data_IF_038596684524
#
_entry.id   IF_038596684524
#
_cell.length_a   1.000
_cell.length_b   1.000
_cell.length_c   1.000
_cell.angle_alpha   90.00
_cell.angle_beta   90.00
_cell.angle_gamma   90.00
#
_symmetry.space_group_name_H-M   'P 1'
#
loop_
_entity.id
_entity.type
_entity.pdbx_description
1 polymer ?
#
# COMPACT_ATOMS: atom_id res chain seq x y z
N UNK A 1 -9.84 -9.52 31.41
CA UNK A 1 -9.02 -8.47 30.35
C UNK A 1 -9.81 -8.06 29.54
N UNK A 2 -10.63 -7.25 29.21
CA UNK A 2 -11.22 -6.71 28.22
C UNK A 2 -10.04 -7.23 27.04
N UNK A 3 -10.41 -8.06 26.00
CA UNK A 3 -9.97 -8.13 24.49
C UNK A 3 -10.22 -6.76 24.08
N UNK A 4 -9.13 -6.51 23.48
CA UNK A 4 -8.79 -5.79 22.34
C UNK A 4 -8.92 -6.56 21.00
N UNK A 5 -10.35 -5.90 20.26
CA UNK A 5 -10.20 -6.15 18.97
C UNK A 5 -9.89 -5.06 18.38
N UNK A 6 -9.78 -5.26 16.82
CA UNK A 6 -9.46 -4.35 15.82
C UNK A 6 -10.50 -3.60 15.62
N UNK A 7 -11.71 -3.56 15.78
CA UNK A 7 -12.74 -2.32 16.38
C UNK A 7 -12.51 -1.68 17.27
N UNK A 8 -12.21 -2.05 18.50
CA UNK A 8 -12.03 -1.30 19.60
C UNK A 8 -10.40 -0.61 19.45
N UNK A 9 -9.34 -1.02 18.69
CA UNK A 9 -8.15 -0.22 18.64
C UNK A 9 -8.98 0.48 17.05
N UNK A 10 -9.29 0.51 15.67
CA UNK A 10 -9.51 1.93 15.50
C UNK A 10 -10.63 2.44 15.67
N UNK A 11 -11.25 2.14 16.60
CA UNK A 11 -12.36 3.44 17.27
C UNK A 11 -11.67 4.69 18.15
N UNK A 12 -10.26 4.41 17.98
CA UNK A 12 -9.78 5.68 18.97
C UNK A 12 -9.34 6.47 18.05
N UNK A 13 -9.06 6.17 16.69
CA UNK A 13 -8.71 7.33 15.71
C UNK A 13 -9.34 7.22 14.95
N UNK A 14 -10.42 7.27 14.30
CA UNK A 14 -11.61 7.15 13.42
C UNK A 14 -11.16 8.53 12.55
N UNK A 15 -11.12 9.53 13.48
CA UNK A 15 -10.89 10.94 12.68
C UNK A 15 -9.71 10.83 12.09
N UNK A 16 -8.38 9.85 12.12
CA UNK A 16 -7.47 9.91 11.88
C UNK A 16 -7.70 9.02 10.38
N UNK A 17 -8.35 7.64 10.53
CA UNK A 17 -8.85 6.95 9.17
C UNK A 17 -9.52 8.10 8.65
N UNK A 18 -10.64 8.99 8.73
CA UNK A 18 -11.03 9.82 7.55
C UNK A 18 -10.17 10.87 7.18
N UNK A 19 -9.57 11.33 7.65
CA UNK A 19 -8.40 12.40 7.28
C UNK A 19 -7.58 11.52 6.01
N UNK A 20 -7.18 10.30 6.72
CA UNK A 20 -6.04 9.27 5.66
C UNK A 20 -6.93 8.85 4.04
N UNK A 21 -8.09 8.28 4.33
CA UNK A 21 -9.22 8.39 3.00
C UNK A 21 -9.48 9.64 2.40
N UNK A 22 -9.70 10.73 3.04
CA UNK A 22 -9.44 11.87 2.00
C UNK A 22 -8.63 12.42 1.11
N UNK A 23 -7.62 12.21 1.99
CA UNK A 23 -5.76 12.17 1.47
C UNK A 23 -5.58 11.37 0.43
N UNK A 24 -6.46 10.10 0.33
CA UNK A 24 -6.04 9.23 -0.22
C UNK A 24 -6.71 9.60 -1.66
N UNK A 25 -8.15 9.63 -1.43
CA UNK A 25 -8.93 10.10 -2.79
C UNK A 25 -8.50 11.24 -3.31
N UNK A 26 -7.92 12.41 -2.67
CA UNK A 26 -7.95 13.74 -3.29
C UNK A 26 -6.04 13.68 -4.05
N UNK A 27 -5.27 12.56 -3.63
CA UNK A 27 -4.21 12.55 -4.30
C UNK A 27 -4.11 11.44 -5.43
N UNK A 28 -4.94 10.71 -5.74
CA UNK A 28 -4.99 9.77 -6.71
C UNK A 28 -6.13 10.28 -7.62
N UNK A 29 -6.54 11.20 -7.78
CA UNK A 29 -7.25 11.76 -8.86
C UNK A 29 -6.59 12.17 -10.35
N UNK A 30 -7.15 11.95 -10.86
CA UNK A 30 -6.47 12.15 -12.27
C UNK A 30 -7.26 12.64 -13.71
N UNK A 31 -6.96 13.13 -14.52
CA UNK A 31 -7.36 14.63 -15.72
C UNK A 31 -7.73 13.20 -16.77
N UNK A 32 -7.45 12.16 -16.81
CA UNK A 32 -8.39 10.93 -17.62
C UNK A 32 -9.35 9.90 -17.24
N UNK A 33 -10.55 10.25 -17.77
CA UNK A 33 -11.47 9.66 -17.54
C UNK A 33 -11.66 7.75 -17.26
N UNK A 34 -10.66 7.28 -18.29
CA UNK A 34 -10.53 5.95 -18.41
C UNK A 34 -9.49 5.29 -16.90
N UNK A 35 -8.51 6.07 -16.30
CA UNK A 35 -8.26 5.62 -15.77
C UNK A 35 -8.51 5.96 -13.60
N UNK A 36 -9.34 7.12 -14.24
CA UNK A 36 -9.52 7.90 -13.37
C UNK A 36 -11.08 6.73 -12.36
N UNK A 37 -11.55 6.18 -13.24
CA UNK A 37 -12.66 5.09 -13.00
C UNK A 37 -12.04 3.75 -11.97
N UNK A 38 -10.99 3.84 -13.11
CA UNK A 38 -9.93 2.88 -12.64
C UNK A 38 -9.17 2.34 -11.21
N UNK A 39 -8.02 3.75 -11.04
CA UNK A 39 -7.89 4.45 -9.56
C UNK A 39 -8.78 4.06 -8.97
N UNK A 40 -9.75 4.93 -8.82
CA UNK A 40 -11.00 5.16 -8.15
C UNK A 40 -11.68 3.46 -7.52
N UNK A 41 -11.38 2.59 -8.37
CA UNK A 41 -11.94 1.42 -7.58
C UNK A 41 -10.89 0.64 -7.07
N UNK A 42 -9.88 1.05 -6.96
CA UNK A 42 -8.74 0.34 -6.27
C UNK A 42 -8.85 0.92 -4.83
N UNK A 43 -8.78 2.39 -4.84
CA UNK A 43 -8.82 2.93 -3.70
C UNK A 43 -10.01 3.12 -2.94
N UNK A 44 -11.33 2.55 -3.51
CA UNK A 44 -12.78 2.61 -2.67
C UNK A 44 -12.77 1.15 -2.59
N UNK A 45 -11.87 0.28 -3.16
CA UNK A 45 -12.01 -1.08 -2.70
C UNK A 45 -12.12 -1.58 -1.57
N UNK A 46 -11.91 -1.06 -0.61
CA UNK A 46 -11.67 -1.30 0.91
C UNK A 46 -10.44 -2.07 1.13
N UNK A 47 -10.74 -2.30 2.48
CA UNK A 47 -9.45 -2.81 3.13
C UNK A 47 -9.75 -3.03 4.79
N UNK A 48 -8.58 -3.43 5.61
CA UNK A 48 -8.61 -3.27 7.14
C UNK A 48 -7.65 -2.10 7.59
N UNK A 49 -7.14 -1.28 5.79
CA UNK A 49 -6.02 -0.24 6.88
C UNK A 49 -5.03 -0.19 7.51
N UNK A 50 -4.66 -1.31 7.67
CA UNK A 50 -3.92 -1.97 8.75
C UNK A 50 -2.34 -1.39 8.78
N UNK A 51 -1.80 -1.29 7.75
CA UNK A 51 -0.96 -0.61 7.97
C UNK A 51 -0.54 1.51 8.26
N UNK A 52 -1.65 1.83 7.89
CA UNK A 52 -1.84 3.18 8.34
C UNK A 52 -2.53 3.21 9.90
N UNK A 53 -3.35 1.87 10.13
CA UNK A 53 -3.36 1.91 11.55
C UNK A 53 -2.21 1.69 12.23
N UNK A 54 -1.52 1.36 12.30
CA UNK A 54 -0.49 1.13 12.46
C UNK A 54 0.50 2.32 12.43
N UNK A 55 1.06 2.81 11.85
CA UNK A 55 1.65 4.29 11.61
C UNK A 55 0.60 5.61 12.56
N UNK A 56 -0.43 5.37 12.68
CA UNK A 56 -1.16 6.14 13.41
C UNK A 56 -0.93 6.34 14.70
N UNK A 57 -1.09 4.92 15.05
CA UNK A 57 -1.22 3.96 16.63
C UNK A 57 0.18 4.39 17.12
N UNK A 58 1.44 4.49 16.03
CA UNK A 58 2.76 4.41 16.61
C UNK A 58 3.02 6.12 16.66
N UNK A 59 2.95 6.54 15.57
CA UNK A 59 2.94 8.27 15.71
C UNK A 59 2.30 8.94 17.34
N UNK A 60 1.03 8.37 17.43
CA UNK A 60 0.42 8.97 18.74
C UNK A 60 1.11 8.19 20.08
N UNK A 61 1.74 7.25 20.25
CA UNK A 61 2.63 6.18 21.23
C UNK A 61 3.51 7.26 21.29
N UNK A 62 4.53 8.04 20.40
CA UNK A 62 5.39 8.37 20.66
C UNK A 62 5.04 9.86 20.79
N UNK A 63 4.45 10.23 21.52
CA UNK A 63 3.62 11.90 21.51
C UNK A 63 3.68 12.91 19.95
N UNK A 64 3.42 12.14 19.10
CA UNK A 64 2.81 12.92 17.76
C UNK A 64 2.21 13.76 17.54
N UNK A 65 2.11 14.88 17.52
CA UNK A 65 0.29 15.84 17.21
C UNK A 65 0.08 16.21 16.12
N UNK A 66 1.24 16.43 14.85
CA UNK A 66 1.19 16.97 13.76
C UNK A 66 0.61 15.81 12.45
N UNK A 67 -0.08 17.07 11.30
CA UNK A 67 -0.74 16.17 10.47
C UNK A 67 0.11 14.88 9.34
N UNK A 68 1.72 15.34 9.51
CA UNK A 68 2.44 15.12 9.21
C UNK A 68 2.15 13.44 8.25
N UNK A 69 1.69 12.66 9.76
CA UNK A 69 1.57 11.41 10.39
C UNK A 69 0.06 10.70 9.21
N UNK A 70 -0.77 11.86 8.80
CA UNK A 70 -1.57 11.02 7.60
C UNK A 70 -1.40 10.98 6.37
N UNK A 71 -0.23 11.86 6.01
CA UNK A 71 -0.01 11.85 4.61
C UNK A 71 1.20 10.87 4.65
N UNK A 72 1.94 10.50 5.55
CA UNK A 72 2.71 9.13 5.14
C UNK A 72 1.81 7.67 5.17
N UNK A 73 0.87 8.34 6.43
CA UNK A 73 0.12 7.22 6.22
C UNK A 73 -0.63 6.58 4.86
N UNK A 74 -1.15 8.07 4.40
CA UNK A 74 -1.25 7.35 2.87
C UNK A 74 -0.28 7.09 1.63
N UNK A 75 0.48 7.72 1.83
CA UNK A 75 1.93 6.74 1.22
C UNK A 75 1.95 5.31 1.13
N UNK A 76 1.97 5.02 2.37
CA UNK A 76 2.49 3.62 2.87
C UNK A 76 0.80 2.97 2.28
N UNK A 77 -0.63 3.25 2.32
CA UNK A 77 -1.49 2.64 1.91
C UNK A 77 -0.93 2.18 0.32
N UNK A 78 -0.86 3.68 -0.65
CA UNK A 78 -0.75 3.49 -1.98
C UNK A 78 0.26 2.85 -2.28
N UNK A 79 1.29 2.65 -1.55
CA UNK A 79 2.40 1.74 -1.91
C UNK A 79 1.39 -0.04 -2.14
N UNK A 80 1.21 -0.12 -0.78
CA UNK A 80 0.57 -1.17 -0.49
C UNK A 80 -0.68 -1.86 -1.92
N UNK A 81 -1.52 -0.49 -2.25
CA UNK A 81 -2.59 -0.82 -2.75
C UNK A 81 -1.83 -1.07 -4.57
N UNK A 82 -0.47 -0.15 -5.04
CA UNK A 82 -0.20 -0.07 -6.05
C UNK A 82 0.49 -1.84 -6.24
N UNK A 83 1.53 -2.45 -5.03
CA UNK A 83 1.71 -3.78 -4.80
C UNK A 83 0.79 -4.92 -5.15
N UNK A 84 -0.34 -4.93 -4.66
CA UNK A 84 -1.45 -5.56 -4.69
C UNK A 84 -2.20 -5.30 -6.41
N UNK A 85 -2.08 -4.44 -6.81
CA UNK A 85 -2.03 -4.36 -8.52
C UNK A 85 -2.03 -4.65 -9.21
N UNK A 86 -0.16 -4.17 -9.14
CA UNK A 86 0.93 -5.72 -9.68
C UNK A 86 0.53 -6.61 -9.32
N UNK A 87 0.72 -7.63 -8.12
CA UNK A 87 0.47 -8.64 -7.99
C UNK A 87 -0.72 -9.38 -8.68
N UNK A 88 -1.99 -9.07 -8.77
CA UNK A 88 -2.90 -9.13 -9.45
C UNK A 88 -2.95 -9.79 -10.87
N UNK A 89 -1.80 -8.94 -11.32
CA UNK A 89 -1.59 -8.96 -12.91
C UNK A 89 -0.24 -10.23 -13.24
N UNK A 90 0.27 -9.94 -12.10
CA UNK A 90 1.65 -11.42 -11.75
C UNK A 90 0.90 -13.17 -11.59
N UNK A 91 -0.19 -13.16 -11.05
CA UNK A 91 -0.84 -13.94 -10.22
C UNK A 91 -1.86 -14.39 -10.53
N UNK A 92 -2.50 -13.59 -12.12
CA UNK A 92 -3.42 -13.59 -12.96
C UNK A 92 -4.71 -13.99 -12.02
N UNK A 93 -4.54 -13.04 -10.72
CA UNK A 93 -5.90 -13.33 -9.53
C UNK A 93 -7.40 -12.66 -10.39
N UNK A 94 -8.23 -13.48 -10.53
CA UNK A 94 -9.51 -12.64 -11.31
C UNK A 94 -10.51 -11.91 -10.40
N UNK A 95 -10.30 -12.20 -8.85
CA UNK A 95 -11.00 -11.64 -7.56
C UNK A 95 -10.22 -10.92 -6.92
N UNK A 96 -10.28 -10.45 -6.14
CA UNK A 96 -9.76 -9.91 -4.34
C UNK A 96 -10.96 -8.83 -3.93
N UNK A 97 -11.04 -9.66 -2.30
CA UNK A 97 -12.01 -9.05 -1.50
C UNK A 97 -13.24 -9.20 -2.03
N UNK A 98 -13.41 -10.11 -2.85
CA UNK A 98 -14.88 -10.37 -3.50
C UNK A 98 -15.16 -8.86 -4.51
N UNK A 99 -13.91 -8.40 -5.35
CA UNK A 99 -14.27 -7.55 -5.70
C UNK A 99 -13.29 -7.94 -7.21
N UNK A 100 -13.96 -7.86 -8.51
CA UNK A 100 -13.20 -8.06 -9.76
C UNK A 100 -12.11 -6.92 -9.62
N UNK A 101 -10.50 -8.06 -10.21
CA UNK A 101 -9.49 -7.03 -10.11
C UNK A 101 -9.31 -6.03 -11.49
N UNK A 102 -8.18 -5.26 -11.28
CA UNK A 102 -7.97 -4.53 -12.38
C UNK A 102 -7.93 -5.19 -13.70
N UNK A 103 -6.66 -5.94 -13.56
CA UNK A 103 -6.42 -6.48 -14.96
C UNK A 103 -7.61 -6.98 -15.25
N UNK A 104 -8.78 -7.97 -14.90
CA UNK A 104 -9.59 -8.78 -15.32
C UNK A 104 -10.67 -8.03 -15.83
N UNK A 105 -11.11 -6.85 -15.33
CA UNK A 105 -12.10 -5.53 -15.96
C UNK A 105 -11.94 -4.52 -17.05
N UNK A 106 -10.16 -4.69 -16.93
CA UNK A 106 -9.59 -3.52 -17.82
C UNK A 106 -8.38 -3.89 -18.53
N UNK A 107 -7.71 -5.09 -18.42
CA UNK A 107 -6.76 -5.66 -18.46
C UNK A 107 -5.21 -5.36 -18.07
N UNK A 108 -4.26 -6.24 -18.41
CA UNK A 108 -3.37 -6.23 -17.93
C UNK A 108 -2.70 -4.47 -17.77
N UNK A 109 -2.91 -3.71 -18.85
CA UNK A 109 -2.10 -2.83 -19.19
C UNK A 109 -2.47 -1.63 -18.43
N UNK A 110 -4.04 -1.98 -18.08
CA UNK A 110 -4.33 -0.61 -17.42
C UNK A 110 -3.75 -0.73 -15.64
N UNK A 111 -4.50 -2.54 -15.42
CA UNK A 111 -3.32 -2.44 -14.23
C UNK A 111 -2.10 -2.30 -14.01
N UNK A 112 -1.26 -2.45 -14.82
CA UNK A 112 0.43 -1.83 -14.52
C UNK A 112 0.40 -0.32 -14.62
N UNK A 113 -0.49 0.15 -15.40
CA UNK A 113 -0.26 1.83 -15.69
C UNK A 113 -0.79 2.69 -14.49
N UNK A 114 -1.90 1.89 -13.35
CA UNK A 114 -2.46 2.52 -12.76
C UNK A 114 -1.86 2.31 -11.37
N UNK A 115 -0.60 0.70 -11.21
CA UNK A 115 0.15 0.63 -10.47
C UNK A 115 1.42 1.43 -10.56
N UNK A 116 1.83 2.03 -11.30
CA UNK A 116 2.79 2.50 -11.93
C UNK A 116 2.14 4.25 -11.25
N UNK A 117 0.92 4.52 -11.67
CA UNK A 117 0.66 5.84 -11.47
C UNK A 117 0.94 6.21 -9.45
N UNK A 118 0.07 5.14 -9.02
CA UNK A 118 -0.32 5.67 -7.53
C UNK A 118 1.42 5.47 -6.86
N UNK A 119 2.21 4.89 -7.41
CA UNK A 119 4.22 4.72 -7.38
C UNK A 119 4.29 6.56 -7.35
N UNK A 120 4.30 6.90 -8.95
CA UNK A 120 4.36 8.10 -9.08
C UNK A 120 4.31 8.80 -8.02
N UNK A 121 2.61 8.85 -7.83
CA UNK A 121 2.22 9.66 -7.02
C UNK A 121 2.56 10.03 -5.68
N UNK A 122 3.04 8.85 -4.71
CA UNK A 122 4.22 8.37 -3.64
C UNK A 122 5.10 9.22 -3.64
N UNK A 123 6.01 8.92 -5.01
CA UNK A 123 7.30 10.00 -5.19
C UNK A 123 6.85 11.21 -4.82
N UNK A 124 5.67 11.85 -5.81
CA UNK A 124 5.33 13.41 -5.65
C UNK A 124 5.03 13.90 -4.12
N UNK A 125 4.24 13.24 -3.19
CA UNK A 125 4.02 13.18 -1.75
C UNK A 125 5.18 13.66 -0.99
N UNK A 126 6.07 12.36 -1.72
CA UNK A 126 7.26 12.37 -0.59
C UNK A 126 8.41 13.38 -0.92
N UNK A 127 8.20 13.91 -2.32
CA UNK A 127 9.35 15.22 -2.81
C UNK A 127 8.97 16.76 -2.04
N UNK A 128 7.24 16.49 -2.20
CA UNK A 128 6.60 18.01 -1.60
C UNK A 128 6.91 18.30 -0.38
N UNK A 129 6.92 17.12 0.70
CA UNK A 129 7.81 17.43 2.16
C UNK A 129 9.20 17.75 2.17
N UNK A 130 10.02 17.82 1.35
CA UNK A 130 11.38 18.69 1.16
C UNK A 130 12.35 17.20 1.27
N UNK A 131 13.40 17.38 0.57
CA UNK A 131 14.65 16.18 0.34
C UNK A 131 15.12 15.53 1.48
N UNK A 132 15.04 16.89 2.55
CA UNK A 132 16.00 16.56 3.62
C UNK A 132 14.87 15.66 4.69
N UNK A 133 13.37 15.41 4.67
CA UNK A 133 12.34 14.41 5.07
C UNK A 133 13.07 13.00 5.21
N UNK A 134 13.55 12.17 6.26
CA UNK A 134 13.99 10.94 6.39
C UNK A 134 13.07 9.97 6.03
N UNK A 135 11.54 10.25 6.02
CA UNK A 135 10.58 9.39 5.18
C UNK A 135 10.71 9.18 3.66
N UNK A 136 11.19 10.12 2.79
CA UNK A 136 11.70 9.90 1.46
C UNK A 136 12.52 8.44 1.59
N UNK A 137 13.90 8.64 1.75
CA UNK A 137 14.60 7.87 1.83
C UNK A 137 14.30 5.79 2.69
N UNK A 138 13.48 6.07 3.77
CA UNK A 138 12.48 5.09 4.53
C UNK A 138 11.75 4.55 3.65
N UNK A 139 10.73 5.08 2.82
CA UNK A 139 9.55 4.23 1.88
C UNK A 139 10.61 4.00 0.65
N UNK A 140 11.40 5.12 0.00
CA UNK A 140 12.30 4.81 -1.57
C UNK A 140 12.86 2.66 -0.69
N UNK A 141 13.71 2.98 -0.12
CA UNK A 141 13.85 1.19 0.47
C UNK A 141 13.17 0.63 0.65
N UNK A 142 11.73 0.57 1.76
CA UNK A 142 11.10 0.00 1.79
C UNK A 142 10.28 -0.80 -0.12
N UNK A 143 9.80 0.27 -0.46
CA UNK A 143 9.44 -0.15 -1.87
C UNK A 143 10.29 -0.51 -2.67
N UNK A 144 11.96 -0.26 -2.46
CA UNK A 144 12.49 -1.17 -3.09
C UNK A 144 12.65 -2.55 -2.79
N UNK A 145 12.48 -2.65 -1.30
CA UNK A 145 12.76 -4.32 -0.62
C UNK A 145 11.60 -5.04 -1.25
N UNK A 146 10.49 -4.43 -1.51
CA UNK A 146 9.18 -5.09 -1.45
C UNK A 146 9.25 -5.49 -3.18
N UNK A 147 9.89 -4.51 -3.79
CA UNK A 147 10.08 -5.53 -5.47
C UNK A 147 10.86 -6.67 -5.19
N UNK A 148 12.44 -6.35 -4.72
CA UNK A 148 12.94 -7.29 -4.90
C UNK A 148 12.77 -8.81 -3.72
N UNK A 149 11.42 -8.90 -2.84
CA UNK A 149 11.04 -9.76 -2.47
C UNK A 149 10.23 -10.36 -3.55
N UNK A 150 9.83 -9.99 -4.67
CA UNK A 150 8.53 -10.23 -5.75
C UNK A 150 9.64 -11.19 -6.36
N UNK A 151 10.57 -9.96 -6.69
CA UNK A 151 11.52 -10.86 -7.58
C UNK A 151 11.94 -12.18 -7.20
N UNK A 152 12.29 -11.93 -5.57
CA UNK A 152 12.93 -13.81 -5.47
C UNK A 152 11.51 -14.37 -5.35
N UNK A 153 10.23 -14.24 -5.04
CA UNK A 153 9.06 -14.88 -5.08
C UNK A 153 8.80 -15.34 -6.50
N UNK A 154 9.17 -14.33 -7.32
CA UNK A 154 8.72 -15.32 -8.78
C UNK A 154 9.99 -15.59 -9.10
N UNK A 155 11.16 -15.99 -8.96
CA UNK A 155 11.96 -16.96 -9.68
C UNK A 155 11.74 -18.07 -8.55
N UNK A 156 11.43 -18.36 -7.24
CA UNK A 156 11.59 -19.54 -6.28
C UNK A 156 10.13 -19.44 -6.60
N UNK A 157 8.99 -19.22 -7.32
CA UNK A 157 7.33 -20.05 -7.23
C UNK A 157 7.33 -21.37 -7.73
N UNK A 158 6.77 -22.31 -7.10
CA UNK A 158 6.85 -23.44 -7.70
C UNK A 158 7.76 -24.50 -7.19
N UNK A 159 8.82 -23.74 -6.35
CA UNK A 159 10.15 -24.59 -5.76
C UNK A 159 9.41 -24.89 -4.60
N UNK A 160 9.56 -26.31 -4.57
CA UNK A 160 9.54 -27.31 -3.05
C UNK A 160 10.43 -27.38 -2.40
N UNK A 161 11.75 -27.34 -3.18
CA UNK A 161 12.79 -27.66 -1.73
C UNK A 161 13.14 -26.28 -1.47
N UNK A 162 12.29 -25.24 -1.20
CA UNK A 162 12.72 -23.67 -1.38
C UNK A 162 13.25 -24.05 0.71
N UNK A 163 14.46 -23.54 0.85
CA UNK A 163 14.70 -23.75 2.45
C UNK A 163 13.82 -22.26 3.37
N UNK A 164 13.97 -22.80 4.17
CA UNK A 164 13.31 -21.87 5.40
C UNK A 164 13.93 -20.24 5.13
N UNK A 165 15.17 -20.41 5.29
CA UNK A 165 15.95 -19.31 5.07
C UNK A 165 15.61 -17.83 3.52
N UNK A 166 15.18 -18.68 2.50
CA UNK A 166 14.87 -18.25 1.50
C UNK A 166 13.27 -17.70 1.33
N UNK A 167 12.85 -18.42 2.12
CA UNK A 167 11.16 -18.48 2.55
C UNK A 167 10.94 -17.20 3.42
N UNK A 168 11.72 -16.82 4.42
CA UNK A 168 11.71 -16.47 5.26
C UNK A 168 12.24 -14.52 4.65
N UNK A 169 12.84 -14.69 3.86
CA UNK A 169 13.59 -14.07 3.00
C UNK A 169 12.45 -12.93 2.67
N UNK A 170 11.58 -14.07 1.66
CA UNK A 170 10.45 -13.58 1.08
C UNK A 170 9.47 -12.72 1.87
N UNK A 171 9.10 -13.25 3.03
CA UNK A 171 8.33 -12.95 3.59
C UNK A 171 8.58 -11.21 3.90
N UNK A 172 9.78 -11.60 4.58
CA UNK A 172 10.50 -10.13 5.14
C UNK A 172 10.71 -9.07 4.09
N UNK A 173 10.74 -9.14 3.13
CA UNK A 173 10.90 -8.36 1.86
C UNK A 173 9.63 -7.86 1.48
N UNK A 174 8.64 -9.07 0.70
CA UNK A 174 7.62 -8.16 0.62
C UNK A 174 6.36 -8.02 1.28
N UNK A 175 7.00 -7.99 2.20
CA UNK A 175 5.29 -8.26 3.59
C UNK A 175 5.89 -7.32 4.89
N UNK A 176 7.06 -7.44 5.14
CA UNK A 176 7.34 -7.21 6.56
C UNK A 176 8.08 -5.88 6.29
N UNK A 177 8.43 -5.25 5.07
CA UNK A 177 9.50 -3.67 5.29
C UNK A 177 8.45 -2.42 5.14
N UNK A 178 7.56 -3.26 4.37
CA UNK A 178 5.90 -1.78 4.90
C UNK A 178 4.83 -2.32 5.52
#
# INVERSE_FOLDING_TARGET
MDHLDFNSITKIIVDDLEAIERILLEETRIHYDFVDDAVRHVIEGGGKRLRPVLLILSSKACGYTGEDAHILAACIELIHVASLVHDDVLDEAPIRRSQVTLHSRWGNKVAVLVGDYLHARVLSMLASRGSDDPALEILANAAQAMCEGEVIHAYKNGDFEICQNNYLKIVELKTGKL
#
